data_IF_734398369029
#
_entry.id   IF_734398369029
#
_cell.length_a   1.000
_cell.length_b   1.000
_cell.length_c   1.000
_cell.angle_alpha   90.00
_cell.angle_beta   90.00
_cell.angle_gamma   90.00
#
_symmetry.space_group_name_H-M   'P 1'
#
loop_
_entity.id
_entity.type
_entity.pdbx_description
1 polymer ?
#
# COMPACT_ATOMS: atom_id res chain seq x y z
N UNK A 1 12.60 9.79 8.58
CA UNK A 1 11.16 9.24 8.88
C UNK A 1 11.22 9.22 6.78
N UNK A 2 11.34 8.70 6.09
CA UNK A 2 11.32 8.40 4.82
C UNK A 2 9.92 9.02 3.89
N UNK A 3 9.90 9.52 2.89
CA UNK A 3 8.29 9.46 2.27
C UNK A 3 8.13 8.29 2.03
N UNK A 4 6.93 8.34 1.70
CA UNK A 4 5.67 6.69 1.53
C UNK A 4 4.69 7.01 0.32
N UNK A 5 3.83 6.40 -0.40
CA UNK A 5 3.20 6.52 -0.92
C UNK A 5 1.66 6.30 -0.59
N UNK A 6 0.63 6.22 -1.37
CA UNK A 6 -0.60 5.84 -0.96
C UNK A 6 -1.61 5.09 -2.08
N UNK A 7 -2.00 4.04 -1.56
CA UNK A 7 -3.57 3.49 -2.71
C UNK A 7 -4.07 3.52 -2.37
N UNK A 8 -5.03 4.11 -2.63
CA UNK A 8 -6.76 4.08 -2.25
C UNK A 8 -7.40 2.93 -2.23
N UNK A 9 -8.12 2.73 -1.01
CA UNK A 9 -8.86 1.32 -1.40
C UNK A 9 -9.75 1.07 -2.59
N UNK A 10 -10.19 -0.03 -3.15
CA UNK A 10 -11.18 0.16 -4.35
C UNK A 10 -12.96 0.49 -4.03
N UNK A 11 -12.65 -0.09 -2.61
CA UNK A 11 -14.26 -0.47 -1.70
C UNK A 11 -13.98 0.79 -0.55
N UNK A 12 -14.93 1.55 -0.35
CA UNK A 12 -15.49 1.93 0.48
C UNK A 12 -15.73 1.23 2.04
N UNK A 13 -15.05 1.51 2.97
CA UNK A 13 -15.24 1.25 4.35
C UNK A 13 -15.68 1.69 5.18
N UNK A 14 -16.63 1.35 6.33
CA UNK A 14 -17.15 2.27 7.19
C UNK A 14 -16.64 2.26 8.17
N UNK A 15 -16.26 3.26 8.62
CA UNK A 15 -15.38 3.65 10.20
C UNK A 15 -16.11 3.12 11.39
N UNK A 16 -15.28 2.54 12.51
CA UNK A 16 -16.29 2.28 13.92
C UNK A 16 -16.49 3.10 14.56
N UNK A 17 -15.60 4.60 14.32
CA UNK A 17 -15.62 5.31 15.44
C UNK A 17 -16.75 6.64 14.86
N UNK A 18 -17.03 6.92 13.68
CA UNK A 18 -17.75 7.93 12.85
C UNK A 18 -19.19 7.06 11.98
N UNK A 19 -18.92 6.07 11.81
CA UNK A 19 -20.08 5.07 11.00
C UNK A 19 -20.54 5.61 9.63
N UNK A 20 -19.00 6.88 9.31
CA UNK A 20 -19.03 7.15 7.86
C UNK A 20 -18.33 6.12 6.55
N UNK A 21 -19.12 6.03 5.41
CA UNK A 21 -18.43 5.03 4.26
C UNK A 21 -17.38 5.90 3.71
N UNK A 22 -15.76 5.14 3.76
CA UNK A 22 -15.39 6.07 3.15
C UNK A 22 -14.09 5.39 2.26
N UNK A 23 -13.50 5.63 1.58
CA UNK A 23 -12.42 5.37 0.57
C UNK A 23 -11.02 5.49 1.59
N UNK A 24 -10.49 5.15 1.85
CA UNK A 24 -9.13 4.83 3.06
C UNK A 24 -8.13 4.34 2.23
N UNK A 25 -6.84 5.33 2.61
CA UNK A 25 -5.68 4.98 1.83
C UNK A 25 -4.53 4.01 2.80
N UNK A 26 -3.74 3.49 2.17
CA UNK A 26 -3.03 2.50 2.50
C UNK A 26 -1.34 3.09 1.97
N UNK A 27 -0.95 3.11 3.06
CA UNK A 27 1.00 3.66 3.04
C UNK A 27 1.55 2.36 2.33
N UNK A 28 2.27 2.77 1.86
CA UNK A 28 3.36 1.82 1.32
C UNK A 28 4.94 2.41 0.70
N UNK A 29 5.94 1.39 0.85
CA UNK A 29 7.24 2.29 0.57
C UNK A 29 7.68 1.54 -0.51
N UNK A 30 7.55 1.96 -1.44
CA UNK A 30 7.75 0.99 -3.25
C UNK A 30 7.95 1.93 -4.19
N UNK A 31 9.02 1.95 -5.13
CA UNK A 31 9.02 2.93 -5.99
C UNK A 31 9.44 4.23 -5.76
N UNK A 32 9.10 5.68 -6.56
CA UNK A 32 9.08 6.57 -6.49
C UNK A 32 8.96 7.26 -4.55
N UNK A 33 9.96 7.50 -3.98
CA UNK A 33 9.28 7.90 -2.12
C UNK A 33 8.87 9.51 -2.95
N UNK A 34 7.39 10.07 -2.95
CA UNK A 34 7.19 11.25 -3.43
C UNK A 34 5.86 11.52 -2.82
N UNK A 35 5.13 10.76 -2.15
CA UNK A 35 3.59 11.02 -1.40
C UNK A 35 2.88 10.78 -2.99
N UNK A 36 3.05 10.14 -3.28
CA UNK A 36 1.91 9.75 -4.64
C UNK A 36 0.93 9.12 -4.28
N UNK A 37 -0.12 9.29 -5.02
CA UNK A 37 -1.81 8.82 -4.68
C UNK A 37 -1.79 7.85 -5.90
N UNK A 38 -2.14 6.69 -5.38
CA UNK A 38 -2.37 5.75 -6.12
C UNK A 38 -3.52 4.97 -6.86
N UNK A 39 -4.07 4.21 -7.45
CA UNK A 39 -5.58 3.47 -7.42
C UNK A 39 -4.81 2.29 -8.12
N UNK A 40 -5.83 1.13 -8.07
CA UNK A 40 -5.47 -0.24 -8.67
C UNK A 40 -5.82 0.12 -10.53
N UNK A 41 -4.63 -0.35 -11.16
CA UNK A 41 -4.23 -0.40 -12.42
C UNK A 41 -3.47 0.90 -12.93
N UNK A 42 -2.93 1.40 -11.62
CA UNK A 42 -2.36 2.64 -12.22
C UNK A 42 -0.84 2.07 -12.17
N UNK A 43 0.20 2.55 -13.05
CA UNK A 43 1.98 1.97 -13.34
C UNK A 43 2.33 3.15 -12.41
N UNK A 44 2.79 2.57 -11.48
CA UNK A 44 4.26 2.89 -10.77
C UNK A 44 5.20 4.26 -11.17
N UNK A 45 5.45 5.17 -10.49
CA UNK A 45 6.10 5.95 -11.17
C UNK A 45 7.67 5.84 -10.69
N UNK A 46 8.79 5.51 -11.47
CA UNK A 46 10.26 5.67 -10.91
C UNK A 46 10.80 6.76 -11.35
N UNK A 47 11.52 7.24 -10.23
CA UNK A 47 12.44 8.80 -9.86
C UNK A 47 13.45 8.46 -10.80
N UNK A 48 13.99 9.36 -11.76
CA UNK A 48 15.21 9.22 -12.87
C UNK A 48 15.96 10.13 -11.61
N UNK A 49 15.87 10.90 -10.50
CA UNK A 49 16.68 11.24 -9.34
C UNK A 49 15.70 11.21 -8.33
N UNK A 50 16.20 11.28 -7.11
CA UNK A 50 16.07 11.22 -5.64
C UNK A 50 15.85 9.78 -4.76
N UNK A 51 14.64 9.46 -3.85
CA UNK A 51 14.70 8.75 -3.14
C UNK A 51 13.43 7.49 -4.07
N UNK A 52 14.20 6.66 -3.77
CA UNK A 52 14.01 5.19 -4.73
C UNK A 52 14.14 4.32 -3.59
N UNK A 53 12.65 3.16 -3.92
CA UNK A 53 12.87 1.82 -2.89
C UNK A 53 12.62 1.14 -3.92
N UNK A 54 13.00 -0.41 -4.45
CA UNK A 54 12.86 -1.45 -5.04
C UNK A 54 13.51 -1.33 -6.21
N UNK A 55 12.77 -2.27 -7.34
CA UNK A 55 13.41 -2.30 -8.00
C UNK A 55 12.56 -2.26 -9.68
N UNK A 56 12.97 -1.44 -10.78
CA UNK A 56 12.17 -1.41 -11.63
C UNK A 56 12.07 -2.13 -12.60
N UNK A 57 10.59 -2.86 -13.34
CA UNK A 57 10.29 -3.90 -14.29
C UNK A 57 10.56 -5.32 -13.41
N UNK A 58 10.63 -4.99 -12.10
CA UNK A 58 10.09 -6.57 -11.37
C UNK A 58 8.93 -6.88 -11.66
N UNK A 59 9.04 -8.51 -12.53
CA UNK A 59 8.02 -9.31 -12.84
C UNK A 59 6.61 -9.08 -12.13
N UNK A 60 7.05 -9.61 -10.77
CA UNK A 60 5.64 -9.88 -9.35
C UNK A 60 6.46 -9.34 -8.20
N UNK A 61 6.10 -8.41 -7.52
CA UNK A 61 6.33 -7.69 -6.50
C UNK A 61 4.73 -7.94 -5.58
N UNK A 62 5.31 -8.51 -4.12
CA UNK A 62 4.60 -8.29 -3.11
C UNK A 62 4.90 -6.77 -2.09
N UNK A 63 3.81 -6.18 -1.48
CA UNK A 63 4.11 -4.90 -1.06
C UNK A 63 3.37 -4.77 0.49
N UNK A 64 3.78 -4.98 1.37
CA UNK A 64 3.31 -4.33 2.30
C UNK A 64 2.69 -3.07 2.74
N UNK A 65 1.91 -2.85 2.94
CA UNK A 65 1.10 -1.46 3.14
C UNK A 65 0.17 -1.20 4.69
N UNK A 66 0.69 0.11 5.55
CA UNK A 66 -0.13 -0.01 6.27
C UNK A 66 -1.43 1.13 6.15
N UNK A 67 -2.24 0.62 6.41
CA UNK A 67 -3.88 1.61 6.67
C UNK A 67 -3.47 2.94 7.40
N UNK A 68 -4.49 3.92 6.79
CA UNK A 68 -4.12 5.21 7.09
C UNK A 68 -4.97 5.45 8.35
N UNK A 69 -4.99 6.77 9.04
CA UNK A 69 -6.49 7.04 9.84
C UNK A 69 -7.26 6.46 9.00
N UNK A 70 -9.10 6.87 9.48
CA UNK A 70 -10.19 7.69 8.22
C UNK A 70 -10.28 8.83 7.83
N UNK A 71 -10.47 9.01 6.97
CA UNK A 71 -10.35 10.34 6.10
C UNK A 71 -10.87 11.14 6.31
N UNK A 72 -12.42 11.08 7.56
CA UNK A 72 -13.02 11.76 7.80
C UNK A 72 -12.68 12.16 9.12
N UNK A 73 -12.29 11.53 9.82
CA UNK A 73 -12.49 11.73 11.93
C UNK A 73 -11.14 11.07 12.18
N UNK A 74 -9.94 10.64 11.12
CA UNK A 74 -8.56 10.46 11.74
C UNK A 74 -8.32 9.56 12.97
N UNK A 75 -9.60 8.57 13.27
CA UNK A 75 -9.77 7.23 13.53
C UNK A 75 -8.65 6.08 13.18
N UNK A 76 -7.93 5.73 13.98
CA UNK A 76 -6.79 4.73 13.44
C UNK A 76 -7.16 3.28 13.98
N UNK A 77 -7.50 1.97 13.00
CA UNK A 77 -7.51 0.77 13.40
C UNK A 77 -6.61 0.23 14.09
N UNK A 78 -6.95 -0.61 14.68
CA UNK A 78 -5.62 -1.45 15.80
C UNK A 78 -4.84 -2.31 15.06
N UNK A 79 -3.69 -2.36 15.49
CA UNK A 79 -2.60 -2.99 15.09
C UNK A 79 -2.96 -4.25 13.58
N UNK A 80 -3.87 -5.27 14.14
CA UNK A 80 -4.23 -6.25 13.40
C UNK A 80 -4.87 -5.72 12.36
N UNK A 81 -6.00 -5.16 12.09
CA UNK A 81 -6.45 -4.71 10.95
C UNK A 81 -5.96 -3.55 10.08
N UNK A 82 -4.94 -2.75 10.35
CA UNK A 82 -4.25 -2.36 9.78
C UNK A 82 -3.52 -2.93 8.14
N UNK A 83 -2.94 -3.57 8.42
CA UNK A 83 -1.93 -4.32 7.56
C UNK A 83 -2.65 -4.86 6.24
N UNK A 84 -1.72 -4.81 5.08
CA UNK A 84 -2.95 -5.04 3.65
C UNK A 84 -1.30 -5.27 2.80
N UNK A 85 -1.67 -6.30 1.76
CA UNK A 85 -0.67 -6.86 0.56
C UNK A 85 -1.33 -6.31 -0.44
N UNK A 86 -0.24 -5.63 -1.16
CA UNK A 86 -0.30 -4.82 -2.44
C UNK A 86 0.37 -5.69 -3.46
N UNK A 87 0.01 -5.94 -4.51
CA UNK A 87 0.06 -7.04 -5.46
C UNK A 87 0.33 -6.22 -6.58
N UNK A 88 1.94 -6.41 -7.17
CA UNK A 88 2.18 -5.72 -8.03
C UNK A 88 2.98 -6.22 -9.63
N UNK A 89 2.63 -6.02 -10.67
CA UNK A 89 3.13 -6.84 -11.87
C UNK A 89 3.35 -6.00 -12.98
N UNK A 90 5.10 -6.32 -13.47
CA UNK A 90 5.19 -5.09 -14.62
C UNK A 90 4.94 -3.53 -14.32
N UNK A 91 5.54 -3.52 -12.70
CA UNK A 91 5.10 -2.12 -12.77
C UNK A 91 3.85 -1.40 -12.53
N UNK A 92 2.66 -2.81 -12.56
CA UNK A 92 1.55 -2.29 -12.86
C UNK A 92 1.04 -2.61 -11.62
N UNK A 93 0.30 -2.20 -10.50
CA UNK A 93 -0.85 -2.02 -8.88
C UNK A 93 -1.71 -2.74 -9.58
N UNK A 94 -1.65 -4.41 -9.48
CA UNK A 94 -2.86 -5.41 -9.90
C UNK A 94 -4.21 -5.45 -7.86
N UNK A 95 -3.85 -5.51 -6.93
CA UNK A 95 -4.89 -5.53 -6.21
C UNK A 95 -4.30 -5.00 -4.89
N UNK A 96 -4.70 -5.04 -4.17
CA UNK A 96 -4.73 -4.73 -2.52
C UNK A 96 -5.76 -5.07 -1.49
N UNK A 97 -5.30 -6.53 -0.96
CA UNK A 97 -6.31 -6.88 0.16
C UNK A 97 -5.61 -7.28 1.63
N UNK A 98 -6.30 -6.80 2.55
CA UNK A 98 -6.17 -6.73 4.05
C UNK A 98 -5.39 -7.99 4.25
N UNK A 99 -3.99 -8.13 4.91
CA UNK A 99 -3.36 -9.27 5.30
C UNK A 99 -3.96 -10.20 6.56
N UNK A 100 -4.70 -11.51 6.50
CA UNK A 100 -5.15 -12.07 7.02
C UNK A 100 -4.66 -13.17 7.73
N UNK A 101 -2.84 -13.37 7.46
CA UNK A 101 -2.24 -14.20 8.21
C UNK A 101 -1.76 -13.96 9.85
N UNK A 102 -2.36 -12.36 10.16
CA UNK A 102 -1.61 -12.22 11.52
C UNK A 102 -0.60 -12.32 11.93
N UNK A 103 0.10 -12.28 10.90
CA UNK A 103 1.98 -12.18 11.42
C UNK A 103 2.32 -10.75 10.94
N UNK A 104 1.87 -9.67 10.87
CA UNK A 104 2.05 -8.20 11.15
C UNK A 104 3.25 -7.65 10.43
N UNK A 105 4.00 -6.82 10.90
CA UNK A 105 4.73 -6.39 9.98
C UNK A 105 5.96 -7.75 9.57
N UNK A 106 6.00 -7.36 8.17
CA UNK A 106 7.28 -8.35 7.51
C UNK A 106 8.56 -7.63 8.23
N UNK A 107 9.80 -8.29 7.68
CA UNK A 107 11.36 -7.37 8.23
C UNK A 107 11.60 -6.66 7.12
N UNK A 108 10.80 -6.58 5.54
CA UNK A 108 10.88 -5.73 4.55
C UNK A 108 9.68 -5.44 4.14
N UNK A 109 9.65 -3.96 3.85
CA UNK A 109 8.18 -3.22 2.82
C UNK A 109 8.00 -4.01 1.64
N UNK A 110 9.00 -5.06 1.27
CA UNK A 110 8.57 -5.19 -0.32
C UNK A 110 9.36 -6.62 -0.16
N UNK A 111 8.62 -7.97 -1.28
CA UNK A 111 9.78 -8.99 -1.71
C UNK A 111 9.21 -9.29 -2.86
N UNK A 112 10.45 -8.92 -4.36
CA UNK A 112 10.05 -10.31 -5.50
C UNK A 112 9.86 -11.42 -5.59
N UNK A 113 8.86 -11.71 -5.91
CA UNK A 113 8.23 -13.49 -5.98
C UNK A 113 8.89 -13.98 -7.23
N UNK A 114 9.42 -14.85 -7.00
CA UNK A 114 10.19 -15.72 -8.43
C UNK A 114 8.81 -15.90 -9.35
N UNK A 115 8.65 -15.80 -10.55
CA UNK A 115 7.93 -16.33 -11.60
C UNK A 115 8.62 -17.62 -12.04
N UNK A 116 7.65 -18.82 -11.11
CA UNK A 116 7.60 -20.37 -11.20
C UNK A 116 8.16 -21.06 -12.62
#
# INVERSE_FOLDING_TARGET
MGMFNRLQLPEAMECPNCSQRSKWWVQFVYSALNLSNYQIGQRLHWADWGDLEGEPGAGHVRIQGVLEGCPLCGFHLDDVDKFYTIEVYDDVIASVVKDATGNGYWESDWVVIPNC
#
